data_IF_866581718619
#
_entry.id   IF_866581718619
#
_cell.length_a   1.000
_cell.length_b   1.000
_cell.length_c   1.000
_cell.angle_alpha   90.00
_cell.angle_beta   90.00
_cell.angle_gamma   90.00
#
_symmetry.space_group_name_H-M   'P 1'
#
loop_
_entity.id
_entity.type
_entity.pdbx_description
1 polymer ?
#
# COMPACT_ATOMS: atom_id res chain seq x y z
N UNK A 1 4.64 4.30 -22.49
CA UNK A 1 5.33 2.70 -22.20
C UNK A 1 6.79 2.93 -22.40
N UNK A 2 7.42 3.79 -23.70
CA UNK A 2 8.53 3.72 -23.71
C UNK A 2 9.44 4.11 -22.63
N UNK A 3 9.77 5.17 -22.70
CA UNK A 3 10.35 5.89 -21.88
C UNK A 3 10.96 5.64 -20.90
N UNK A 4 9.72 4.48 -19.86
CA UNK A 4 10.16 4.32 -18.16
C UNK A 4 10.23 2.69 -18.20
N UNK A 5 10.52 2.09 -19.69
CA UNK A 5 10.93 0.92 -19.78
C UNK A 5 12.74 1.21 -20.21
N UNK A 6 13.34 1.75 -20.84
CA UNK A 6 14.54 3.06 -21.00
C UNK A 6 14.80 2.59 -19.60
N UNK A 7 13.93 4.07 -19.04
CA UNK A 7 14.69 4.42 -17.32
C UNK A 7 15.15 2.67 -16.67
N UNK A 8 14.41 2.01 -16.74
CA UNK A 8 14.46 0.62 -15.72
C UNK A 8 15.75 -0.14 -16.42
N UNK A 9 15.65 -0.13 -17.54
CA UNK A 9 17.33 -0.70 -18.29
C UNK A 9 18.66 0.23 -17.63
N UNK A 10 18.70 1.35 -17.54
CA UNK A 10 19.53 2.14 -17.37
C UNK A 10 19.95 2.10 -16.15
N UNK A 11 18.99 1.92 -14.96
CA UNK A 11 19.18 1.39 -13.51
C UNK A 11 20.45 0.22 -13.32
N UNK A 12 19.39 -0.57 -14.20
CA UNK A 12 19.76 -2.18 -13.79
C UNK A 12 21.30 -2.30 -14.73
N UNK A 13 21.68 -1.45 -15.65
CA UNK A 13 22.53 -1.59 -15.88
C UNK A 13 23.87 -0.95 -15.50
N UNK A 14 23.88 0.30 -14.88
CA UNK A 14 24.61 0.57 -13.84
C UNK A 14 24.71 0.13 -12.16
N UNK A 15 23.49 -0.87 -12.04
CA UNK A 15 24.19 -1.16 -10.69
C UNK A 15 25.12 -2.29 -11.16
N UNK A 16 25.04 -3.13 -12.35
CA UNK A 16 25.88 -4.23 -12.45
C UNK A 16 27.61 -3.53 -13.14
N UNK A 17 27.13 -2.25 -13.59
CA UNK A 17 28.78 -1.79 -13.84
C UNK A 17 29.59 -1.42 -12.47
N UNK A 18 29.24 -1.33 -11.52
CA UNK A 18 29.93 -0.77 -10.05
C UNK A 18 29.97 -2.21 -9.08
N UNK A 19 30.27 -3.49 -9.59
CA UNK A 19 30.50 -4.81 -8.90
C UNK A 19 31.40 -4.92 -9.79
N UNK A 20 31.96 -4.33 -11.31
CA UNK A 20 33.19 -4.97 -11.62
C UNK A 20 34.12 -3.93 -11.85
N UNK A 21 34.07 -2.92 -11.38
CA UNK A 21 34.99 -1.49 -11.45
C UNK A 21 35.20 -0.70 -10.14
N UNK A 22 35.82 -0.94 -9.75
CA UNK A 22 36.32 0.14 -8.49
C UNK A 22 37.35 -0.84 -7.21
N UNK A 23 38.07 -0.18 -7.09
CA UNK A 23 38.60 -0.61 -5.82
C UNK A 23 39.66 0.29 -5.38
N UNK A 24 39.55 1.48 -4.66
CA UNK A 24 40.13 2.55 -4.25
C UNK A 24 39.51 3.28 -3.43
N UNK A 25 39.64 3.10 -2.16
CA UNK A 25 39.87 4.38 -0.51
C UNK A 25 38.69 5.46 -0.84
N UNK A 26 37.85 5.57 -1.62
CA UNK A 26 37.24 7.10 -1.87
C UNK A 26 35.71 6.58 -1.89
N UNK A 27 35.51 5.14 -1.53
CA UNK A 27 34.25 4.61 -1.65
C UNK A 27 33.39 4.79 -0.89
N UNK A 28 33.13 4.92 0.14
CA UNK A 28 31.69 4.73 1.24
C UNK A 28 30.90 5.54 0.86
N UNK A 29 31.33 6.79 0.80
CA UNK A 29 30.38 7.72 0.34
C UNK A 29 29.20 7.43 -1.03
N UNK A 30 30.29 7.50 -1.92
CA UNK A 30 29.65 6.82 -3.26
C UNK A 30 28.95 5.31 -2.99
N UNK A 31 29.53 4.52 -1.89
CA UNK A 31 28.84 3.68 -2.17
C UNK A 31 27.26 3.68 -1.18
N UNK A 32 27.53 4.33 0.02
CA UNK A 32 26.29 4.65 0.10
C UNK A 32 25.02 5.76 -0.04
N UNK A 33 25.26 6.76 -1.25
CA UNK A 33 24.61 6.91 -2.13
C UNK A 33 24.27 5.79 -3.47
N UNK A 34 24.75 4.90 -3.62
CA UNK A 34 24.46 4.20 -4.75
C UNK A 34 23.41 3.13 -4.12
N UNK A 35 24.11 2.68 -2.64
CA UNK A 35 23.10 1.92 -1.91
C UNK A 35 21.46 2.43 -1.72
N UNK A 36 21.62 3.67 -1.45
CA UNK A 36 20.36 4.39 -1.18
C UNK A 36 19.57 4.57 -2.52
N UNK A 37 20.34 5.07 -3.97
CA UNK A 37 19.63 4.89 -5.04
C UNK A 37 19.15 3.95 -5.63
N UNK A 38 19.77 2.64 -5.21
CA UNK A 38 19.67 1.49 -5.62
C UNK A 38 18.52 0.88 -4.71
N UNK A 39 18.27 1.38 -3.49
CA UNK A 39 17.18 1.06 -2.81
C UNK A 39 15.51 2.08 -3.19
N UNK A 40 16.17 3.17 -3.57
CA UNK A 40 15.18 4.13 -3.93
C UNK A 40 14.52 3.40 -5.00
N UNK A 41 15.56 3.00 -5.96
CA UNK A 41 15.03 2.55 -7.46
C UNK A 41 13.78 1.15 -7.34
N UNK A 42 14.83 0.21 -6.53
CA UNK A 42 13.82 -0.94 -6.27
C UNK A 42 12.52 -0.72 -5.37
N UNK A 43 12.20 0.42 -4.39
CA UNK A 43 11.32 0.78 -3.54
C UNK A 43 9.96 1.36 -4.87
N UNK A 44 10.81 1.91 -5.98
CA UNK A 44 9.87 2.74 -6.88
C UNK A 44 9.56 1.45 -7.74
N UNK A 45 10.59 0.38 -8.31
CA UNK A 45 10.37 -0.79 -9.42
C UNK A 45 9.15 -1.55 -8.53
N UNK A 46 9.67 -1.97 -7.19
CA UNK A 46 8.30 -2.76 -6.17
C UNK A 46 6.46 -2.16 -6.61
N UNK A 47 7.35 -0.74 -6.37
CA UNK A 47 5.69 0.33 -6.55
C UNK A 47 5.05 -0.22 -7.58
N UNK A 48 5.74 -0.31 -8.73
CA UNK A 48 5.33 -0.04 -10.07
C UNK A 48 4.77 -1.81 -10.22
N UNK A 49 5.26 -2.76 -10.43
CA UNK A 49 5.08 -4.16 -10.25
C UNK A 49 3.93 -4.12 -9.85
N UNK A 50 3.88 -4.03 -8.25
CA UNK A 50 3.15 -4.50 -7.45
C UNK A 50 1.65 -4.20 -7.55
N UNK A 51 1.40 -2.87 -8.06
CA UNK A 51 0.12 -2.17 -8.08
C UNK A 51 -0.66 -2.42 -9.05
N UNK A 52 -0.31 -3.64 -10.36
CA UNK A 52 -1.00 -4.08 -11.19
C UNK A 52 -1.27 -5.55 -11.02
N UNK A 53 -1.23 -6.11 -9.43
CA UNK A 53 -2.10 -7.11 -9.31
C UNK A 53 -3.25 -6.59 -8.43
N UNK A 54 -3.44 -5.66 -7.41
CA UNK A 54 -4.93 -4.99 -7.06
C UNK A 54 -5.97 -5.33 -7.60
N UNK A 55 -6.94 -5.29 -7.29
CA UNK A 55 -8.21 -5.47 -7.46
C UNK A 55 -8.85 -4.08 -7.26
N UNK A 56 -10.35 -3.98 -8.40
CA UNK A 56 -11.28 -2.93 -8.48
C UNK A 56 -11.60 -3.12 -6.99
N UNK A 57 -12.13 -1.78 -6.71
CA UNK A 57 -12.69 -1.82 -5.29
C UNK A 57 -13.85 -0.54 -5.79
N UNK A 58 -14.96 -0.53 -5.73
CA UNK A 58 -15.74 0.87 -5.73
C UNK A 58 -16.77 1.06 -5.22
N UNK A 59 -16.82 2.15 -4.32
CA UNK A 59 -17.47 3.14 -3.42
C UNK A 59 -18.20 4.24 -4.32
N UNK A 60 -19.56 4.28 -4.38
CA UNK A 60 -20.42 5.30 -4.91
C UNK A 60 -19.98 5.30 -6.12
N UNK A 61 -19.29 4.59 -7.35
CA UNK A 61 -18.98 4.32 -8.27
C UNK A 61 -17.74 4.89 -8.69
N UNK A 62 -16.73 5.65 -7.57
CA UNK A 62 -15.58 6.01 -7.43
C UNK A 62 -14.59 4.74 -7.71
N UNK A 63 -13.98 4.15 -8.46
CA UNK A 63 -12.95 2.86 -7.92
C UNK A 63 -11.50 3.36 -8.28
N UNK A 64 -11.56 2.33 -6.96
CA UNK A 64 -9.29 2.66 -7.14
C UNK A 64 -8.96 0.80 -7.08
N UNK A 65 -7.93 0.78 -7.08
CA UNK A 65 -7.08 -0.41 -6.89
C UNK A 65 -6.46 -0.81 -6.06
N UNK A 66 -7.22 -1.41 -5.07
CA UNK A 66 -6.73 -1.91 -3.67
C UNK A 66 -5.50 -3.33 -4.20
N UNK A 67 -4.51 -3.12 -3.41
CA UNK A 67 -3.74 -4.64 -3.04
C UNK A 67 -4.82 -5.22 -1.64
N UNK A 68 -4.45 -6.28 -2.19
CA UNK A 68 -4.62 -7.18 -1.20
C UNK A 68 -4.10 -8.13 0.45
N UNK A 69 -4.17 -7.58 1.25
CA UNK A 69 -3.51 -8.62 2.16
C UNK A 69 -4.45 -9.25 3.30
N UNK A 70 -4.44 -10.22 2.95
CA UNK A 70 -4.79 -11.91 3.87
C UNK A 70 -4.18 -12.54 4.49
N UNK A 71 -2.59 -12.81 4.46
CA UNK A 71 -1.96 -13.32 5.20
C UNK A 71 -1.29 -12.13 6.37
N UNK A 72 -1.03 -12.56 7.67
CA UNK A 72 -0.76 -12.02 8.70
C UNK A 72 0.49 -11.33 8.36
N UNK A 73 1.75 -11.68 7.40
CA UNK A 73 2.77 -11.19 6.99
C UNK A 73 2.57 -10.08 6.05
N UNK A 74 1.66 -10.33 4.61
CA UNK A 74 0.99 -9.13 4.09
C UNK A 74 0.46 -7.89 5.08
N UNK A 75 -0.22 -8.31 6.13
CA UNK A 75 -1.38 -7.50 6.74
C UNK A 75 0.04 -6.48 7.85
N UNK A 76 0.93 -7.53 8.14
CA UNK A 76 2.50 -6.55 8.80
C UNK A 76 2.85 -5.86 8.20
N UNK A 77 3.38 -6.14 6.45
CA UNK A 77 3.79 -5.05 5.59
C UNK A 77 3.39 -3.73 5.59
N UNK A 78 2.09 -3.83 5.48
CA UNK A 78 0.81 -3.16 5.11
C UNK A 78 1.18 -1.99 3.90
N UNK A 79 1.31 -0.70 4.17
CA UNK A 79 1.51 0.36 3.67
C UNK A 79 3.05 1.10 4.12
N UNK A 80 3.63 0.25 5.15
CA UNK A 80 4.57 0.86 5.45
C UNK A 80 6.05 1.23 4.71
N UNK A 81 6.82 2.01 5.02
CA UNK A 81 7.85 2.28 4.17
C UNK A 81 7.56 2.76 2.60
N UNK A 82 6.87 2.59 2.36
CA UNK A 82 6.33 3.22 0.74
C UNK A 82 6.11 4.69 0.93
N UNK A 83 6.97 5.86 -0.22
CA UNK A 83 6.85 7.00 0.11
C UNK A 83 5.48 8.27 -0.51
N UNK A 84 4.93 7.50 -1.08
CA UNK A 84 3.43 8.18 -1.15
C UNK A 84 2.61 7.06 -2.28
N UNK A 85 1.18 7.44 -2.01
CA UNK A 85 -0.11 6.38 -2.51
C UNK A 85 -0.63 7.49 -3.28
N UNK A 86 -0.77 6.76 -4.72
CA UNK A 86 -2.04 7.20 -5.52
C UNK A 86 -3.19 7.51 -5.02
N UNK A 87 -3.39 8.72 -5.22
CA UNK A 87 -5.34 8.94 -5.00
C UNK A 87 -6.05 7.71 -5.44
N UNK A 88 -5.80 7.15 -6.57
CA UNK A 88 -7.00 6.31 -7.12
C UNK A 88 -6.02 4.49 -6.16
N UNK A 89 -5.31 4.91 -5.33
CA UNK A 89 -4.64 3.65 -5.46
C UNK A 89 -4.94 3.04 -3.88
N UNK A 90 -5.72 2.05 -2.84
CA UNK A 90 -5.37 1.61 -1.78
C UNK A 90 -4.77 0.27 -0.92
N UNK A 91 -4.70 0.13 0.19
CA UNK A 91 -4.93 -1.48 0.49
C UNK A 91 -5.98 -2.06 1.64
N UNK A 92 -6.21 -3.07 0.90
CA UNK A 92 -7.63 -3.59 1.27
C UNK A 92 -6.80 -4.98 2.33
N UNK A 93 -7.58 -5.27 3.42
CA UNK A 93 -7.60 -6.14 4.93
C UNK A 93 -8.55 -7.06 4.32
N UNK A 94 -8.23 -8.37 4.05
CA UNK A 94 -9.18 -9.54 4.42
C UNK A 94 -8.66 -10.11 5.50
N UNK A 95 -10.32 -10.30 6.55
CA UNK A 95 -10.35 -11.45 7.84
C UNK A 95 -10.83 -12.29 7.61
N UNK A 96 -10.72 -13.40 8.32
CA UNK A 96 -11.48 -14.70 8.09
C UNK A 96 -12.65 -14.69 9.40
N UNK A 97 -13.09 -13.80 9.56
CA UNK A 97 -14.26 -13.65 10.09
C UNK A 97 -14.53 -11.95 10.73
N UNK A 98 -15.37 -11.86 10.48
CA UNK A 98 -16.37 -10.58 11.24
C UNK A 98 -15.69 -10.13 13.18
N UNK A 99 -14.20 -9.10 13.23
CA UNK A 99 -13.98 -8.80 14.39
C UNK A 99 -13.99 -7.37 14.63
N UNK A 100 -13.10 -7.23 15.60
CA UNK A 100 -12.38 -5.63 16.06
C UNK A 100 -11.09 -5.54 15.24
N UNK A 101 -10.42 -5.13 14.18
CA UNK A 101 -9.17 -5.37 13.64
C UNK A 101 -8.33 -3.92 13.92
N UNK A 102 -7.47 -3.88 14.78
CA UNK A 102 -6.88 -2.91 14.91
C UNK A 102 -5.50 -2.60 14.06
N UNK A 103 -5.31 -1.45 13.72
CA UNK A 103 -4.40 -0.57 12.55
C UNK A 103 -3.38 0.10 13.11
N UNK A 104 -2.17 0.33 12.87
CA UNK A 104 -1.62 2.04 13.20
C UNK A 104 -0.79 1.83 11.99
N UNK A 105 0.19 3.28 12.42
CA UNK A 105 0.85 4.13 11.58
C UNK A 105 2.00 3.61 11.56
N UNK A 106 2.83 2.31 11.63
CA UNK A 106 4.18 2.21 11.58
C UNK A 106 4.64 2.00 10.17
N UNK A 107 5.86 2.68 10.58
CA UNK A 107 7.10 3.06 9.23
C UNK A 107 6.19 4.17 8.22
N UNK A 108 4.65 4.56 8.55
CA UNK A 108 3.74 5.73 7.17
C UNK A 108 4.68 6.44 7.30
N UNK A 109 4.72 7.23 6.22
CA UNK A 109 5.06 8.25 5.56
C UNK A 109 4.43 9.63 5.37
N UNK A 110 2.90 9.21 5.08
CA UNK A 110 2.05 9.63 4.79
C UNK A 110 0.64 9.72 5.09
N UNK A 111 -0.55 10.90 5.81
CA UNK A 111 -1.94 10.00 6.42
C UNK A 111 -2.65 9.71 5.67
N UNK A 112 -3.38 8.56 6.44
CA UNK A 112 -4.82 7.49 5.96
C UNK A 112 -5.59 8.07 6.13
N UNK A 113 -6.73 7.62 5.58
CA UNK A 113 -8.28 7.37 6.15
C UNK A 113 -7.75 5.85 6.36
N UNK A 114 -8.44 5.23 7.52
CA UNK A 114 -8.68 3.99 7.65
C UNK A 114 -10.43 4.19 7.45
N UNK A 115 -10.76 2.81 6.42
CA UNK A 115 -12.28 2.71 6.36
C UNK A 115 -12.95 1.16 6.69
N UNK A 116 -13.11 1.02 8.09
CA UNK A 116 -13.38 -0.11 8.59
C UNK A 116 -15.02 -1.33 7.38
N UNK A 117 -15.00 -2.01 7.04
CA UNK A 117 -15.91 -2.79 6.46
C UNK A 117 -16.68 -4.25 6.66
N UNK A 118 -18.05 -3.77 6.85
CA UNK A 118 -18.72 -4.74 7.38
C UNK A 118 -18.72 -6.40 6.19
N UNK A 119 -19.07 -7.60 7.12
CA UNK A 119 -19.48 -8.66 5.95
C UNK A 119 -20.52 -8.65 5.12
N UNK A 120 -21.17 -7.71 5.12
CA UNK A 120 -22.07 -7.59 3.49
C UNK A 120 -21.25 -6.05 2.91
N UNK A 121 -20.12 -6.13 2.88
CA UNK A 121 -19.57 -5.28 2.26
C UNK A 121 -19.90 -3.46 2.42
N UNK A 122 -20.44 -3.35 3.38
CA UNK A 122 -20.95 -1.82 3.91
C UNK A 122 -19.83 -1.64 4.93
N UNK A 123 -19.51 0.15 4.43
CA UNK A 123 -19.03 1.17 5.62
C UNK A 123 -19.30 0.72 7.10
N UNK A 124 -18.63 0.11 8.17
CA UNK A 124 -19.68 0.04 9.60
C UNK A 124 -18.36 1.42 10.14
N UNK A 125 -17.25 1.90 9.83
CA UNK A 125 -16.83 2.47 10.05
C UNK A 125 -15.71 3.54 9.77
N UNK A 126 -15.18 4.41 10.15
CA UNK A 126 -13.57 4.85 9.72
C UNK A 126 -12.94 6.42 10.82
N UNK A 127 -11.94 6.11 10.43
CA UNK A 127 -10.94 7.24 11.11
C UNK A 127 -10.51 7.86 9.76
N UNK A 128 -11.01 8.99 9.99
CA UNK A 128 -10.21 10.15 9.06
C UNK A 128 -8.91 10.86 9.30
N UNK A 129 -8.15 11.11 8.24
CA UNK A 129 -7.04 11.52 8.40
C UNK A 129 -5.93 11.32 9.56
N UNK A 130 -5.91 10.17 9.48
CA UNK A 130 -4.75 9.19 10.87
C UNK A 130 -3.57 9.80 10.27
N UNK A 131 -2.96 10.40 11.11
CA UNK A 131 -1.28 11.35 10.98
C UNK A 131 -0.53 9.65 10.88
N UNK A 132 0.89 10.30 10.12
CA UNK A 132 2.29 9.22 10.66
C UNK A 132 2.87 9.28 12.17
N UNK A 133 2.69 10.66 12.75
CA UNK A 133 3.64 11.01 13.80
C UNK A 133 2.61 10.39 15.28
N UNK A 134 0.93 9.08 14.79
CA UNK A 134 0.53 9.07 15.79
C UNK A 134 1.09 7.66 16.64
N UNK A 135 2.22 7.04 15.89
CA UNK A 135 2.87 5.72 16.03
C UNK A 135 4.14 5.84 16.94
N UNK A 136 4.32 5.47 17.89
CA UNK A 136 3.74 4.40 18.52
C UNK A 136 2.62 4.39 19.14
N UNK A 137 2.39 5.53 19.67
CA UNK A 137 1.24 5.91 20.78
C UNK A 137 -0.02 5.62 20.95
N UNK A 138 0.12 5.74 19.34
CA UNK A 138 -1.82 5.44 19.23
C UNK A 138 -2.31 4.10 18.41
N UNK A 139 -3.11 3.33 18.24
CA UNK A 139 -3.64 2.17 17.16
C UNK A 139 -4.72 2.71 17.35
N UNK A 140 -6.01 2.43 16.30
CA UNK A 140 -7.19 2.46 15.86
C UNK A 140 -7.72 1.36 16.00
N UNK A 141 -9.16 1.03 15.83
CA UNK A 141 -9.97 0.33 16.15
C UNK A 141 -11.34 0.57 16.31
N UNK A 142 -12.14 -0.11 15.16
CA UNK A 142 -13.26 -0.12 14.93
C UNK A 142 -14.76 -0.11 15.78
N UNK A 143 -15.48 1.09 15.92
CA UNK A 143 -16.39 -0.06 16.66
C UNK A 143 -17.81 -0.43 16.90
N UNK A 144 -17.28 -0.95 15.16
CA UNK A 144 -18.58 -1.80 14.76
C UNK A 144 -18.09 -3.36 13.95
N UNK A 145 -18.30 -4.29 14.36
CA UNK A 145 -17.85 -5.60 13.73
C UNK A 145 -17.75 -5.30 11.94
N UNK A 146 -16.07 -5.49 11.83
CA UNK A 146 -16.00 -5.36 10.36
C UNK A 146 -15.10 -6.57 9.74
N UNK A 147 -15.39 -7.10 8.56
CA UNK A 147 -14.36 -8.43 8.29
C UNK A 147 -13.46 -7.35 7.04
N UNK A 148 -13.60 -6.30 6.43
CA UNK A 148 -12.19 -5.99 5.89
C UNK A 148 -12.00 -4.16 6.46
N UNK A 149 -10.90 -3.95 6.32
CA UNK A 149 -10.41 -2.84 6.35
C UNK A 149 -10.05 -2.08 5.09
N UNK A 150 -9.81 -1.06 4.59
CA UNK A 150 -9.12 -0.27 3.72
C UNK A 150 -8.69 0.98 3.99
N UNK A 151 -7.01 0.63 3.73
CA UNK A 151 -6.28 2.13 4.00
C UNK A 151 -6.30 2.61 2.49
N UNK A 152 -6.16 3.97 2.90
CA UNK A 152 -6.44 4.75 1.53
C UNK A 152 -5.75 6.21 1.64
N UNK A 153 -5.60 7.32 0.87
CA UNK A 153 -5.03 8.60 1.30
C UNK A 153 -5.68 9.39 1.68
N UNK A 154 -5.14 9.96 3.15
CA UNK A 154 -6.22 11.10 3.83
C UNK A 154 -7.22 12.00 3.15
N UNK A 155 -8.27 12.50 3.45
CA UNK A 155 -8.85 12.45 2.94
C UNK A 155 -9.85 12.27 1.80
N UNK A 156 -10.50 11.26 1.33
CA UNK A 156 -10.85 10.44 0.47
C UNK A 156 -12.15 10.27 0.57
N UNK A 157 -12.58 10.36 2.14
CA UNK A 157 -13.60 9.64 2.57
C UNK A 157 -14.88 11.15 2.50
N UNK A 158 -14.36 12.27 2.84
CA UNK A 158 -14.95 13.58 2.90
C UNK A 158 -14.74 14.09 1.41
N UNK A 159 -14.02 13.92 0.64
CA UNK A 159 -14.05 14.31 -0.92
C UNK A 159 -14.87 13.26 -1.96
N UNK A 160 -15.18 12.71 -1.15
CA UNK A 160 -16.00 11.59 -2.57
C UNK A 160 -17.61 11.27 -1.58
N UNK A 161 -17.32 12.25 -0.28
CA UNK A 161 -18.69 12.39 0.27
C UNK A 161 -19.42 11.42 0.83
N UNK A 162 -18.73 10.11 0.95
CA UNK A 162 -18.76 8.66 1.60
C UNK A 162 -19.30 8.97 3.18
N UNK A 163 -19.86 7.75 3.14
CA UNK A 163 -20.82 7.64 4.63
C UNK A 163 -20.84 6.50 5.19
N UNK A 164 -21.35 5.99 6.41
CA UNK A 164 -21.03 4.73 6.93
C UNK A 164 -22.53 4.39 6.08
N UNK A 165 -22.73 3.04 5.94
CA UNK A 165 -23.27 2.06 5.29
C UNK A 165 -23.63 1.81 3.83
N UNK A 166 -22.50 3.21 2.90
CA UNK A 166 -22.08 2.87 1.71
C UNK A 166 -21.94 1.26 1.33
N UNK A 167 -22.17 1.02 -0.11
CA UNK A 167 -21.62 -0.18 -0.27
C UNK A 167 -20.35 -0.48 -1.39
N UNK A 168 -19.81 -1.34 -0.61
CA UNK A 168 -18.11 -1.59 -1.19
C UNK A 168 -17.69 -2.89 -2.05
N UNK A 169 -17.67 -1.96 -3.38
CA UNK A 169 -17.78 -3.17 -4.34
C UNK A 169 -16.55 -3.63 -4.79
N UNK A 170 -16.32 -5.10 -4.60
CA UNK A 170 -15.25 -5.68 -4.99
C UNK A 170 -15.23 -7.44 -4.90
N UNK A 171 -14.80 -8.02 -5.73
CA UNK A 171 -14.61 -9.01 -5.80
C UNK A 171 -12.74 -10.25 -5.56
N UNK A 172 -13.01 -10.99 -4.58
CA UNK A 172 -11.44 -11.37 -4.40
C UNK A 172 -11.79 -12.42 -5.11
N UNK A 173 -12.14 -13.08 -6.49
CA UNK A 173 -12.17 -14.30 -7.08
C UNK A 173 -11.44 -13.77 -7.69
N UNK A 174 -10.39 -15.21 -7.89
CA UNK A 174 -9.37 -15.14 -9.03
C UNK A 174 -7.51 -15.04 -8.44
N UNK A 175 -7.90 -14.37 -7.09
CA UNK A 175 -6.57 -14.15 -6.25
C UNK A 175 -6.03 -15.43 -5.96
N UNK A 176 -6.30 -16.64 -6.02
CA UNK A 176 -5.61 -17.49 -5.95
C UNK A 176 -4.72 -18.54 -7.20
N UNK A 177 -5.18 -17.85 -8.69
CA UNK A 177 -4.97 -18.25 -9.62
C UNK A 177 -3.50 -17.72 -10.13
N UNK A 178 -3.12 -16.84 -9.99
CA UNK A 178 -1.81 -15.99 -9.60
C UNK A 178 -0.41 -16.49 -9.26
N UNK A 179 -0.56 -17.50 -8.54
CA UNK A 179 0.85 -17.77 -7.91
C UNK A 179 1.14 -19.27 -7.91
N UNK A 180 0.62 -19.90 -9.07
CA UNK A 180 0.94 -20.74 -9.73
C UNK A 180 0.45 -20.94 -11.30
N UNK A 181 2.09 -20.46 -11.66
CA UNK A 181 2.30 -20.57 -13.65
C UNK A 181 3.69 -20.02 -13.84
#
# INVERSE_FOLDING_TARGET
MTRHLIFILLVAILAIGVTQFGSHQGEEGIRASLLGAVHAAQSEIRVFIDWRAGIPLTIKGVTIIARVAETEEEQGEGLGGIWRLSDDKGMLYVYPRPDFYTHNMKDMRFPLDIIWIGKNKTIVDVIENVQPDSYPDYAFVNDFLAQYVLEISAGFFEKHKLKLGDLVEFSLEGLERSVVQ
#
